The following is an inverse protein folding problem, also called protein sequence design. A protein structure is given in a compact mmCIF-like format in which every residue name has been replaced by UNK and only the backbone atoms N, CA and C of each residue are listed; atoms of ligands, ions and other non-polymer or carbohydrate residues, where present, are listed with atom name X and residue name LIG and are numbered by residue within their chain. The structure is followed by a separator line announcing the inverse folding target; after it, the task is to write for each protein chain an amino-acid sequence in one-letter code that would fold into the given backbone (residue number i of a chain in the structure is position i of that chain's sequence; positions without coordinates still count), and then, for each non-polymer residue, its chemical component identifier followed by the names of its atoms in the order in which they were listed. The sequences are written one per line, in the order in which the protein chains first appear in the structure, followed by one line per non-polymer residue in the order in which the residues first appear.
data_IF_452476713441
#
_entry.id   IF_452476713441
#
_cell.length_a   1.000
_cell.length_b   1.000
_cell.length_c   1.000
_cell.angle_alpha   90.00
_cell.angle_beta   90.00
_cell.angle_gamma   90.00
#
_symmetry.space_group_name_H-M   'P 1'
#
loop_
_entity.id
_entity.type
_entity.pdbx_description
1 polymer ?
#
# COMPACT_ATOMS: atom_id res chain seq x y z
N UNK A 1 -4.46 -23.04 0.66
CA UNK A 1 -4.65 -22.99 1.93
C UNK A 1 -4.61 -22.14 3.10
N UNK A 2 -5.47 -21.30 3.51
CA UNK A 2 -5.45 -20.14 4.30
C UNK A 2 -5.48 -21.06 5.98
N UNK A 3 -4.35 -20.96 7.05
CA UNK A 3 -4.06 -21.60 8.24
C UNK A 3 -3.16 -21.93 8.07
N UNK A 4 -2.68 -22.20 9.82
CA UNK A 4 -1.59 -23.02 10.49
C UNK A 4 -1.23 -24.44 10.05
N UNK A 5 -0.43 -25.18 9.39
CA UNK A 5 -0.29 -26.54 8.73
C UNK A 5 1.00 -26.93 9.87
N UNK A 6 2.08 -25.99 9.74
CA UNK A 6 2.71 -26.61 11.03
C UNK A 6 3.66 -25.39 10.74
N UNK A 7 5.21 -25.16 12.04
CA UNK A 7 5.98 -23.87 12.28
C UNK A 7 6.70 -23.55 10.82
N UNK A 8 6.44 -24.07 9.73
CA UNK A 8 7.14 -23.46 8.81
C UNK A 8 6.43 -22.93 7.51
N UNK A 9 4.60 -23.79 7.65
CA UNK A 9 3.65 -23.32 6.54
C UNK A 9 2.50 -22.76 7.37
N UNK A 10 2.66 -21.55 7.34
CA UNK A 10 1.44 -21.09 8.08
C UNK A 10 1.57 -19.13 7.82
N UNK A 11 -0.37 -18.80 7.82
CA UNK A 11 0.06 -17.25 7.39
C UNK A 11 0.00 -16.67 8.89
N UNK A 12 0.73 -15.43 8.79
CA UNK A 12 1.24 -15.01 9.92
C UNK A 12 0.28 -14.06 10.45
N UNK A 13 -0.58 -13.39 9.66
CA UNK A 13 -1.42 -12.31 9.79
C UNK A 13 -3.16 -12.78 9.47
N UNK A 14 -3.14 -13.90 8.87
CA UNK A 14 -4.88 -14.88 8.41
C UNK A 14 -4.94 -14.29 7.02
N UNK A 15 -4.49 -13.19 5.98
CA UNK A 15 -4.87 -12.52 5.13
C UNK A 15 -3.62 -13.20 3.60
N UNK A 16 -4.73 -13.33 3.05
CA UNK A 16 -4.20 -13.73 1.37
C UNK A 16 -4.52 -13.09 0.63
N UNK A 17 -3.78 -12.20 -0.16
CA UNK A 17 -3.49 -11.45 -1.37
C UNK A 17 -4.02 -12.62 -2.68
N UNK A 18 -5.52 -12.42 -3.28
CA UNK A 18 -5.72 -12.59 -3.83
C UNK A 18 -5.64 -11.83 -5.05
N UNK A 19 -5.26 -10.63 -5.43
CA UNK A 19 -4.90 -9.78 -6.32
C UNK A 19 -3.79 -10.56 -7.31
N UNK A 20 -3.07 -11.00 -6.69
CA UNK A 20 -1.67 -11.37 -7.76
C UNK A 20 -1.75 -13.17 -8.44
N UNK A 21 -3.08 -13.49 -7.99
CA UNK A 21 -3.39 -14.58 -8.24
C UNK A 21 -4.42 -15.05 -9.53
N UNK A 22 -3.69 -14.83 -10.99
CA UNK A 22 -4.96 -15.10 -11.81
C UNK A 22 -5.71 -16.21 -11.44
N UNK A 23 -6.71 -15.71 -12.03
CA UNK A 23 -8.17 -16.59 -11.67
C UNK A 23 -8.25 -17.98 -12.59
N UNK A 24 -7.78 -18.25 -13.68
CA UNK A 24 -7.37 -19.37 -14.31
C UNK A 24 -6.55 -20.37 -13.68
N UNK A 25 -5.99 -19.94 -12.99
CA UNK A 25 -4.51 -20.47 -12.07
C UNK A 25 -5.15 -21.41 -11.26
N UNK A 26 -5.13 -22.68 -11.50
CA UNK A 26 -6.25 -23.73 -10.99
C UNK A 26 -4.94 -24.97 -9.81
N UNK A 27 -5.20 -25.57 -8.98
CA UNK A 27 -4.57 -26.62 -8.23
C UNK A 27 -6.30 -27.48 -8.75
N UNK A 28 -5.52 -28.68 -9.34
CA UNK A 28 -6.07 -30.24 -9.06
C UNK A 28 -5.26 -30.97 -8.37
N UNK A 29 -5.73 -32.19 -8.00
CA UNK A 29 -5.04 -33.56 -6.94
C UNK A 29 -3.70 -33.77 -7.02
N UNK A 30 -3.26 -33.46 -8.17
CA UNK A 30 -1.86 -33.72 -8.35
C UNK A 30 -1.63 -32.89 -9.52
N UNK A 31 -2.07 -32.33 -9.85
CA UNK A 31 -1.43 -30.72 -10.94
C UNK A 31 -1.82 -29.48 -10.66
N UNK A 32 -0.83 -28.54 -11.04
CA UNK A 32 -1.06 -27.45 -10.57
C UNK A 32 -1.06 -26.34 -12.46
N UNK A 33 -1.84 -25.94 -12.86
CA UNK A 33 -2.06 -24.72 -13.92
C UNK A 33 -1.85 -23.73 -13.41
N UNK A 34 -0.50 -22.92 -13.84
CA UNK A 34 -0.51 -21.79 -13.54
C UNK A 34 -0.78 -20.63 -14.84
N UNK A 35 -1.70 -19.62 -14.46
CA UNK A 35 -1.73 -18.94 -15.97
C UNK A 35 -0.84 -17.93 -15.83
N UNK A 36 -0.02 -17.43 -16.74
CA UNK A 36 1.11 -16.41 -16.44
C UNK A 36 0.01 -14.96 -16.95
N UNK A 37 0.20 -13.88 -15.94
CA UNK A 37 0.13 -12.58 -16.58
C UNK A 37 0.99 -11.61 -16.34
N UNK A 38 1.04 -10.31 -17.50
CA UNK A 38 1.75 -9.19 -17.73
C UNK A 38 1.94 -8.39 -16.38
N UNK A 39 2.95 -8.41 -15.56
CA UNK A 39 3.25 -7.65 -14.84
C UNK A 39 2.56 -6.03 -15.06
N UNK A 40 1.47 -5.38 -14.66
CA UNK A 40 1.36 -3.84 -15.17
C UNK A 40 2.47 -3.42 -14.27
N UNK A 41 4.03 -2.61 -14.72
CA UNK A 41 4.92 -1.50 -14.34
C UNK A 41 4.26 -0.54 -14.48
N UNK A 42 3.36 -0.14 -15.38
CA UNK A 42 2.34 1.46 -15.56
C UNK A 42 1.49 0.56 -15.99
N UNK A 43 -0.04 1.72 -15.34
CA UNK A 43 -0.86 1.55 -16.04
C UNK A 43 -2.24 2.88 -15.41
N UNK A 44 -3.36 3.07 -16.48
CA UNK A 44 -3.96 4.19 -16.32
C UNK A 44 -4.25 4.62 -14.87
N UNK A 45 -4.79 3.82 -14.17
CA UNK A 45 -5.08 4.31 -12.94
C UNK A 45 -4.02 4.64 -11.93
N UNK A 46 -3.23 4.53 -12.21
CA UNK A 46 -1.83 4.95 -11.61
C UNK A 46 -1.18 6.93 -12.15
N UNK A 47 -1.55 6.34 -13.45
CA UNK A 47 -1.43 8.15 -13.85
C UNK A 47 -2.33 9.22 -13.28
N UNK A 48 -3.55 8.63 -13.85
CA UNK A 48 -4.56 9.27 -13.18
C UNK A 48 -4.37 9.49 -11.64
N UNK A 49 -4.08 9.23 -10.32
CA UNK A 49 -3.88 9.68 -9.54
C UNK A 49 -2.33 10.08 -8.84
N UNK A 50 -1.56 9.89 -9.78
CA UNK A 50 -0.83 10.69 -9.83
C UNK A 50 -0.83 11.81 -10.60
N UNK A 51 -1.81 12.31 -11.33
CA UNK A 51 -1.76 13.50 -11.93
C UNK A 51 -2.66 14.30 -10.57
N UNK A 52 -3.73 13.76 -10.76
CA UNK A 52 -4.48 14.70 -9.42
C UNK A 52 -3.73 14.66 -7.99
N UNK A 53 -3.25 14.31 -7.71
CA UNK A 53 -1.93 14.54 -6.63
C UNK A 53 -1.23 15.43 -7.01
N UNK A 54 -0.42 15.63 -8.35
CA UNK A 54 -0.18 16.98 -8.67
C UNK A 54 -0.21 17.82 -9.04
N UNK A 55 -1.26 17.83 -9.29
CA UNK A 55 -2.67 18.66 -9.08
C UNK A 55 -3.54 19.66 -8.60
N UNK A 56 -3.89 18.70 -6.70
CA UNK A 56 -3.75 19.45 -5.85
C UNK A 56 -2.50 19.73 -5.13
N UNK A 57 -1.35 19.11 -5.36
CA UNK A 57 -0.42 19.92 -4.95
C UNK A 57 -0.13 21.36 -5.58
N UNK A 58 -0.56 21.98 -6.53
CA UNK A 58 -0.47 23.42 -7.13
C UNK A 58 -1.62 23.85 -7.60
N UNK A 59 -2.61 23.64 -7.54
CA UNK A 59 -4.35 24.15 -7.47
C UNK A 59 -4.86 23.73 -5.90
N UNK A 60 -4.86 22.86 -5.66
CA UNK A 60 -5.62 22.62 -3.91
C UNK A 60 -6.60 21.91 -4.94
N UNK A 61 -7.76 21.56 -4.18
CA UNK A 61 -9.10 20.89 -4.39
C UNK A 61 -10.00 21.62 -5.56
N UNK A 62 -9.68 21.69 -6.89
CA UNK A 62 -10.60 22.26 -8.16
C UNK A 62 -11.20 20.78 -8.62
N UNK A 63 -12.08 21.31 -9.21
CA UNK A 63 -13.16 20.15 -9.85
C UNK A 63 -12.36 19.23 -10.82
N UNK A 64 -11.00 19.02 -11.63
CA UNK A 64 -10.51 18.56 -12.23
C UNK A 64 -9.60 17.19 -11.62
N UNK A 65 -9.76 17.60 -9.92
CA UNK A 65 -8.59 16.84 -9.03
C UNK A 65 -10.00 15.66 -9.01
N UNK A 66 -11.22 16.15 -8.49
CA UNK A 66 -12.08 14.92 -8.14
C UNK A 66 -12.40 14.22 -9.25
N UNK A 67 -12.12 14.63 -10.55
CA UNK A 67 -12.79 14.04 -11.58
C UNK A 67 -12.10 12.77 -11.63
N UNK A 68 -10.39 13.14 -12.19
CA UNK A 68 -9.71 11.86 -11.83
C UNK A 68 -9.75 10.84 -10.89
N UNK A 69 -9.45 11.38 -10.07
CA UNK A 69 -9.70 10.46 -8.46
C UNK A 69 -11.10 9.66 -8.80
N UNK A 70 -12.18 9.89 -9.17
CA UNK A 70 -13.35 10.00 -8.91
C UNK A 70 -13.68 8.98 -10.10
N UNK A 71 -13.17 8.77 -11.71
CA UNK A 71 -13.04 7.91 -12.74
C UNK A 71 -12.53 6.53 -11.96
N UNK A 72 -11.48 6.69 -11.30
CA UNK A 72 -11.16 5.55 -10.48
C UNK A 72 -12.10 4.61 -9.39
N UNK A 73 -12.04 5.61 -8.64
CA UNK A 73 -13.74 5.29 -7.77
C UNK A 73 -14.49 4.42 -8.71
N UNK A 74 -14.74 5.19 -9.67
CA UNK A 74 -16.45 4.59 -10.47
C UNK A 74 -16.02 3.10 -10.81
N UNK A 75 -14.91 3.19 -11.52
CA UNK A 75 -14.69 1.52 -12.50
C UNK A 75 -14.61 0.46 -11.06
N UNK A 76 -14.07 0.94 -9.56
CA UNK A 76 -14.05 0.06 -8.50
C UNK A 76 -16.32 0.16 -8.20
N UNK A 77 -16.82 1.00 -8.62
CA UNK A 77 -18.15 0.94 -8.39
C UNK A 77 -18.68 1.56 -7.40
N UNK A 78 -17.76 2.75 -6.65
CA UNK A 78 -17.36 3.37 -6.05
C UNK A 78 -17.82 4.99 -6.20
N UNK A 79 -18.62 5.89 -5.08
CA UNK A 79 -19.30 7.10 -5.37
C UNK A 79 -18.24 7.97 -5.53
N UNK A 80 -18.38 9.11 -5.93
CA UNK A 80 -17.42 9.66 -6.17
C UNK A 80 -16.52 10.63 -4.76
N UNK A 81 -15.43 11.29 -4.25
CA UNK A 81 -15.20 11.47 -2.93
C UNK A 81 -16.41 12.56 -2.61
N UNK A 82 -16.20 13.61 -3.33
CA UNK A 82 -17.37 14.78 -2.44
C UNK A 82 -18.82 13.61 -2.00
N UNK A 83 -19.72 13.51 -2.89
CA UNK A 83 -20.67 12.23 -2.26
C UNK A 83 -20.02 11.19 -1.11
N UNK A 84 -19.32 10.58 -1.33
CA UNK A 84 -18.81 9.73 0.00
C UNK A 84 -18.42 10.62 1.20
N UNK A 85 -17.73 11.62 1.36
CA UNK A 85 -17.42 12.05 2.03
C UNK A 85 -18.80 13.02 3.26
N UNK A 86 -19.45 13.38 2.55
CA UNK A 86 -20.94 14.25 2.73
C UNK A 86 -21.85 13.14 2.61
N UNK A 87 -21.83 11.72 2.87
CA UNK A 87 -22.93 10.94 3.46
C UNK A 87 -22.71 9.99 4.33
N UNK A 88 -21.32 9.78 4.30
CA UNK A 88 -20.60 8.60 5.44
C UNK A 88 -19.09 8.95 5.99
N UNK A 89 -18.69 10.16 6.02
CA UNK A 89 -17.50 10.33 7.01
C UNK A 89 -17.80 11.35 7.99
N UNK A 90 -16.92 11.21 9.22
CA UNK A 90 -17.27 11.72 10.32
C UNK A 90 -16.02 13.01 10.18
N UNK A 91 -15.99 13.36 9.07
CA UNK A 91 -15.34 15.21 8.75
C UNK A 91 -15.74 15.54 7.43
N UNK A 92 -16.89 15.48 6.77
CA UNK A 92 -17.44 15.74 5.28
C UNK A 92 -16.61 17.06 4.75
N UNK A 93 -16.16 17.68 5.53
CA UNK A 93 -15.38 18.67 4.97
C UNK A 93 -13.68 18.56 3.95
N UNK A 94 -13.38 17.29 4.72
CA UNK A 94 -12.27 17.03 4.65
C UNK A 94 -11.59 17.08 3.33
N UNK A 95 -12.17 16.96 2.07
CA UNK A 95 -11.83 17.19 0.89
C UNK A 95 -11.98 18.54 0.23
N UNK A 96 -12.04 19.77 0.91
CA UNK A 96 -12.25 21.05 0.74
C UNK A 96 -11.36 21.51 0.85
N UNK A 97 -10.13 20.84 1.81
CA UNK A 97 -8.71 21.42 2.27
C UNK A 97 -8.01 20.89 0.81
N UNK A 98 -6.58 21.58 0.46
CA UNK A 98 -5.69 20.93 0.05
C UNK A 98 -4.92 19.49 0.92
N UNK A 99 -4.70 19.84 2.03
CA UNK A 99 -3.81 18.63 2.67
C UNK A 99 -5.12 17.65 3.36
N UNK A 100 -6.35 17.94 3.49
CA UNK A 100 -7.48 17.16 3.35
C UNK A 100 -7.76 16.06 1.96
N UNK A 101 -7.65 16.88 1.16
CA UNK A 101 -8.10 15.77 -0.43
C UNK A 101 -6.75 15.50 -0.29
N UNK A 102 -5.26 15.83 -0.14
CA UNK A 102 -3.93 15.10 -0.66
C UNK A 102 -3.96 13.40 0.34
N UNK A 103 -4.45 13.58 1.45
CA UNK A 103 -4.60 12.16 2.12
C UNK A 103 -5.80 11.15 1.62
N UNK A 104 -6.66 11.97 0.74
CA UNK A 104 -7.58 11.34 0.60
C UNK A 104 -6.98 10.57 -0.90
N UNK A 105 -6.22 11.30 -1.66
CA UNK A 105 -5.61 10.82 -3.05
C UNK A 105 -4.58 9.68 -2.26
N UNK A 106 -3.68 9.86 -1.53
CA UNK A 106 -2.89 8.99 -0.81
C UNK A 106 -3.78 7.75 -0.33
N UNK A 107 -4.51 7.91 0.43
CA UNK A 107 -5.82 6.59 0.61
C UNK A 107 -5.67 5.61 -0.91
N UNK A 108 -6.39 6.58 -1.83
CA UNK A 108 -7.42 5.89 -3.02
C UNK A 108 -5.63 5.13 -3.50
N UNK A 109 -4.49 6.03 -3.84
CA UNK A 109 -3.26 5.22 -4.45
C UNK A 109 -3.18 4.25 -3.28
N UNK A 110 -3.05 4.28 -1.55
CA UNK A 110 -3.20 3.00 -1.39
C UNK A 110 -3.50 1.93 -1.34
N UNK A 111 -5.12 2.29 -1.35
CA UNK A 111 -5.91 0.73 -1.74
C UNK A 111 -5.29 0.09 -3.65
N UNK A 112 -5.88 1.25 -4.39
CA UNK A 112 -6.01 0.79 -5.95
C UNK A 112 -4.36 0.28 -6.32
N UNK A 113 -3.26 0.57 -5.38
CA UNK A 113 -2.38 0.12 -5.82
C UNK A 113 -1.72 -0.78 -5.00
N UNK A 114 -2.29 -1.38 -3.99
CA UNK A 114 -2.46 -2.49 -3.70
C UNK A 114 -1.52 -3.58 -3.89
N UNK A 115 -0.12 -3.95 -3.13
CA UNK A 115 0.66 -5.46 -4.09
C UNK A 115 1.08 -4.83 -5.24
N UNK A 116 1.11 -4.19 -5.56
CA UNK A 116 1.68 -3.50 -6.97
C UNK A 116 3.48 -2.86 -7.03
N UNK A 117 3.70 -2.52 -5.90
CA UNK A 117 5.33 -2.28 -5.49
C UNK A 117 5.42 -0.40 -5.31
N UNK A 118 3.82 -0.13 -5.31
CA UNK A 118 3.83 1.43 -5.20
C UNK A 118 4.31 2.10 -3.37
N UNK A 119 3.26 1.59 -2.81
CA UNK A 119 3.38 1.88 -1.19
C UNK A 119 4.96 2.23 -0.96
N UNK A 120 5.53 1.46 -1.11
CA UNK A 120 6.90 1.51 -0.63
C UNK A 120 7.38 2.80 -0.99
N UNK A 121 7.43 2.89 -2.27
CA UNK A 121 8.12 4.44 -2.58
C UNK A 121 7.43 5.88 -2.27
N UNK A 122 5.97 5.42 -2.05
CA UNK A 122 4.96 6.55 -1.66
C UNK A 122 5.42 6.98 -0.71
N UNK A 123 5.88 6.13 0.51
CA UNK A 123 5.99 6.53 1.94
C UNK A 123 6.95 7.22 2.08
N UNK A 124 8.27 7.00 1.00
CA UNK A 124 9.21 7.23 1.25
C UNK A 124 9.24 9.08 0.45
N UNK A 125 8.49 8.71 -0.70
CA UNK A 125 8.22 10.57 -1.29
C UNK A 125 7.58 11.37 -0.57
N UNK A 126 6.52 10.81 0.30
CA UNK A 126 5.82 11.92 1.15
C UNK A 126 6.25 11.98 2.26
N UNK A 127 7.98 11.39 2.42
CA UNK A 127 8.42 11.71 4.07
C UNK A 127 7.79 11.05 5.15
N UNK A 128 6.29 9.86 4.80
CA UNK A 128 5.78 9.53 6.00
C UNK A 128 6.40 8.02 6.23
N UNK A 129 6.92 7.58 6.21
CA UNK A 129 7.53 6.17 6.13
C UNK A 129 7.82 5.77 7.96
N UNK A 130 9.08 6.83 8.24
CA UNK A 130 9.41 6.74 9.92
C UNK A 130 8.04 7.44 10.52
N UNK A 131 6.84 7.80 10.40
CA UNK A 131 5.82 8.00 10.95
C UNK A 131 5.01 6.64 10.84
N UNK A 132 4.62 6.70 9.79
CA UNK A 132 3.75 5.48 9.73
C UNK A 132 4.09 4.05 10.23
N UNK A 133 5.45 3.71 9.80
CA UNK A 133 6.06 2.34 10.29
C UNK A 133 6.50 2.51 11.45
N UNK A 134 6.57 3.34 12.07
CA UNK A 134 7.10 3.25 13.55
C UNK A 134 5.70 3.20 14.65
N UNK A 135 4.45 3.54 14.49
CA UNK A 135 3.19 4.00 14.93
C UNK A 135 2.65 3.10 14.50
N UNK A 136 2.54 2.14 13.49
CA UNK A 136 1.83 1.06 12.78
C UNK A 136 1.87 -0.11 13.47
N UNK A 137 1.37 -0.92 14.41
CA UNK A 137 2.38 -2.56 14.38
C UNK A 137 1.38 -2.98 13.22
N UNK A 138 1.71 -3.99 12.90
CA UNK A 138 1.01 -4.79 11.87
C UNK A 138 0.13 -6.06 12.87
N UNK A 139 -1.09 -5.56 12.58
CA UNK A 139 -2.08 -6.79 12.98
C UNK A 139 -2.74 -7.73 12.19
N UNK A 140 -3.39 -8.86 12.70
CA UNK A 140 -4.00 -9.76 12.37
C UNK A 140 -4.97 -10.74 12.87
N UNK A 141 -5.15 -11.42 12.54
CA UNK A 141 -6.00 -12.69 13.24
C UNK A 141 -5.01 -13.89 14.01
N UNK A 142 -5.33 -13.80 15.17
CA UNK A 142 -4.66 -15.41 15.83
C UNK A 142 -4.86 -16.58 14.84
N UNK A 143 -3.32 -16.89 14.35
CA UNK A 143 -3.62 -17.91 13.67
C UNK A 143 -3.29 -19.11 13.56
N UNK A 144 -2.64 -19.10 15.15
CA UNK A 144 -2.41 -20.38 16.02
C UNK A 144 -3.67 -21.23 16.88
N UNK A 145 -4.83 -20.53 16.52
CA UNK A 145 -5.95 -20.76 17.21
C UNK A 145 -7.22 -21.46 15.90
N UNK A 146 -7.50 -23.15 16.48
CA UNK A 146 -8.25 -23.55 15.55
C UNK A 146 -9.82 -23.20 15.38
N UNK A 147 -10.47 -22.74 16.42
CA UNK A 147 -11.81 -22.36 16.34
C UNK A 147 -12.05 -20.86 16.15
N UNK A 148 -13.49 -20.69 15.29
CA UNK A 148 -13.57 -19.37 15.02
C UNK A 148 -13.62 -18.27 15.86
N UNK A 149 -14.01 -18.78 16.58
CA UNK A 149 -14.62 -17.79 18.45
C UNK A 149 -12.94 -17.30 18.92
N UNK A 150 -11.99 -17.96 18.96
CA UNK A 150 -10.32 -17.75 19.24
C UNK A 150 -9.59 -17.28 17.73
N UNK A 151 -9.54 -17.51 16.94
CA UNK A 151 -9.07 -17.19 15.74
C UNK A 151 -9.46 -15.49 15.30
N UNK A 152 -10.72 -15.32 15.12
CA UNK A 152 -11.09 -13.97 15.16
C UNK A 152 -10.89 -12.99 16.39
N UNK A 153 -9.43 -12.96 17.10
CA UNK A 153 -8.66 -11.69 18.39
C UNK A 153 -8.22 -11.18 17.26
N UNK A 154 -7.72 -9.64 17.04
CA UNK A 154 -6.55 -9.44 16.42
C UNK A 154 -5.26 -9.00 17.67
N UNK A 155 -4.63 -9.67 17.01
CA UNK A 155 -3.01 -10.08 17.62
C UNK A 155 -2.04 -8.63 17.08
N UNK A 156 -1.30 -8.05 17.72
CA UNK A 156 -0.02 -7.66 17.18
C UNK A 156 1.22 -8.22 17.03
N UNK A 157 1.56 -8.34 15.59
CA UNK A 157 2.73 -8.99 15.35
C UNK A 157 4.32 -8.42 15.42
N UNK A 158 4.51 -7.52 15.36
CA UNK A 158 5.36 -6.22 15.78
C UNK A 158 5.28 -5.08 15.20
N UNK A 159 6.60 -4.09 16.13
CA UNK A 159 6.40 -2.79 15.30
C UNK A 159 7.94 -2.77 14.49
N UNK A 160 7.98 -2.27 13.24
CA UNK A 160 8.49 -2.15 12.55
C UNK A 160 9.39 -0.63 13.02
N UNK A 161 10.99 -1.13 12.88
CA UNK A 161 12.02 0.66 13.37
C UNK A 161 12.31 1.13 11.66
N UNK A 162 12.04 2.04 11.86
CA UNK A 162 12.35 2.98 10.19
C UNK A 162 12.82 4.70 10.63
N UNK A 163 14.17 4.72 10.52
CA UNK A 163 14.96 6.29 11.13
C UNK A 163 15.11 6.68 9.59
N UNK A 164 15.63 8.55 9.66
CA UNK A 164 15.65 9.06 8.61
C UNK A 164 17.33 8.80 8.00
N UNK A 165 17.37 7.62 8.03
CA UNK A 165 18.89 7.02 7.46
C UNK A 165 18.27 5.68 6.11
N UNK A 166 17.31 5.46 6.77
CA UNK A 166 16.59 4.22 6.10
C UNK A 166 15.78 4.90 4.82
N UNK A 167 15.82 6.19 4.60
CA UNK A 167 15.47 6.82 3.40
C UNK A 167 16.01 7.06 2.67
N UNK A 168 17.28 6.68 2.73
CA UNK A 168 18.53 7.09 1.92
C UNK A 168 18.82 4.95 1.28
N UNK A 169 19.63 3.90 0.85
CA UNK A 169 20.41 3.12 0.37
C UNK A 169 21.22 3.65 0.71
N UNK A 170 22.25 2.32 1.76
CA UNK A 170 23.65 2.34 1.51
C UNK A 170 24.31 1.72 0.75
N UNK A 171 25.29 3.06 0.42
CA UNK A 171 26.57 1.91 -0.53
C UNK A 171 27.74 1.27 -0.08
N UNK A 172 27.76 0.12 -0.93
CA UNK A 172 28.30 -0.98 -0.52
C UNK A 172 29.57 -0.66 0.19
N UNK A 173 30.49 -0.98 1.22
CA UNK A 173 31.57 -0.73 1.42
C UNK A 173 32.59 -0.84 0.28
N UNK A 174 32.96 -1.74 -0.48
CA UNK A 174 33.89 -2.21 -1.43
C UNK A 174 33.44 -1.39 -2.20
N UNK A 175 32.22 -0.63 -2.72
CA UNK A 175 32.17 0.76 -3.76
C UNK A 175 32.74 1.86 -3.19
N UNK A 176 33.18 2.27 -1.65
CA UNK A 176 33.71 3.50 -1.13
C UNK A 176 34.85 3.00 -1.13
N UNK A 177 35.13 1.80 -0.99
CA UNK A 177 36.77 1.79 -0.87
C UNK A 177 37.49 1.61 -2.27
N UNK A 178 36.95 1.33 -3.24
CA UNK A 178 37.48 1.21 -4.49
C UNK A 178 37.63 3.25 -4.97
N UNK A 179 36.60 4.21 -4.39
CA UNK A 179 36.13 5.14 -5.19
C UNK A 179 36.28 6.04 -3.61
N UNK A 180 37.38 6.60 -3.28
CA UNK A 180 37.72 7.78 -2.45
C UNK A 180 36.96 8.60 -2.77
N UNK A 181 36.62 9.39 -3.92
CA UNK A 181 35.67 10.66 -4.00
C UNK A 181 34.30 9.89 -3.88
N UNK A 182 33.67 8.47 -3.65
CA UNK A 182 32.16 8.10 -2.97
C UNK A 182 31.99 8.65 -1.55
N UNK A 183 30.82 9.27 -1.55
CA UNK A 183 30.83 9.48 -0.39
C UNK A 183 29.57 8.84 0.39
N UNK A 184 29.63 8.26 1.81
CA UNK A 184 28.12 7.25 2.12
C UNK A 184 26.90 8.32 1.89
N UNK A 185 25.68 7.31 1.99
CA UNK A 185 24.72 8.16 2.05
C UNK A 185 24.27 8.68 3.51
N UNK A 186 23.31 9.59 3.50
CA UNK A 186 23.45 9.94 5.11
C UNK A 186 22.75 8.87 6.33
N UNK A 187 23.82 9.27 7.05
CA UNK A 187 23.23 7.80 8.17
C UNK A 187 23.34 6.57 7.85
N UNK A 188 24.38 6.32 7.30
CA UNK A 188 25.02 5.00 6.62
C UNK A 188 26.49 4.83 7.25
#
# INVERSE_FOLDING_TARGET
MAGYLNERQFNQTGYWPKKLVHYKSAIGNNSFTAENYSWPVYRLADLYLLYAECLNEVSGPVAEVFQYVDDVRERSGLDGVQASWTASSNNPTKPSTKEGLREIIHQERSIELAFEGHRFWDLRRWFKAHVLLNSTSMRGWSYEKATAETFYNQVEYGVTEFSIRDYFWPIAEDDILANPNLDQAFGW
#
